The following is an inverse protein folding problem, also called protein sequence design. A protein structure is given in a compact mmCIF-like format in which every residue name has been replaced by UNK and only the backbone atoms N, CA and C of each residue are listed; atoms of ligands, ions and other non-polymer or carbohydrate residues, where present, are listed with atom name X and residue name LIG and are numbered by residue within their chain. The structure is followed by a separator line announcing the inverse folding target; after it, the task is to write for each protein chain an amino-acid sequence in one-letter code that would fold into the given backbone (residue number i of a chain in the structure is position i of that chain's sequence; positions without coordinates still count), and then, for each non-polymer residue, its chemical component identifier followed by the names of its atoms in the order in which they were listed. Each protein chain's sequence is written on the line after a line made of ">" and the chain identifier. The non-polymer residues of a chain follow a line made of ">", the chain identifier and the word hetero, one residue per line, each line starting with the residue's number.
data_IF_155396499893
#
_entry.id   IF_155396499893
#
_cell.length_a   1.000
_cell.length_b   1.000
_cell.length_c   1.000
_cell.angle_alpha   90.00
_cell.angle_beta   90.00
_cell.angle_gamma   90.00
#
_symmetry.space_group_name_H-M   'P 1'
#
loop_
_entity.id
_entity.type
_entity.pdbx_description
1 polymer ?
#
# COMPACT_ATOMS: atom_id res chain seq x y z
N UNK A 1 15.81 -11.18 -6.89
CA UNK A 1 15.49 -10.07 -5.44
C UNK A 1 14.53 -9.97 -4.59
N UNK A 2 14.66 -9.40 -3.35
CA UNK A 2 13.78 -9.25 -2.54
C UNK A 2 13.28 -7.93 -1.76
N UNK A 3 12.35 -7.00 -2.08
CA UNK A 3 12.16 -5.62 -2.35
C UNK A 3 12.07 -5.49 -0.42
N UNK A 4 12.45 -4.76 0.18
CA UNK A 4 11.85 -4.39 1.59
C UNK A 4 11.05 -3.24 1.64
N UNK A 5 10.03 -3.91 3.05
CA UNK A 5 8.71 -3.53 2.91
C UNK A 5 9.38 -2.35 4.40
N UNK A 6 9.37 -1.33 4.64
CA UNK A 6 9.36 -0.27 5.57
C UNK A 6 8.04 0.54 6.21
N UNK A 7 8.00 0.31 7.46
CA UNK A 7 7.26 1.47 8.42
C UNK A 7 7.39 2.98 8.58
N UNK A 8 7.05 3.75 8.43
CA UNK A 8 7.57 4.99 8.41
C UNK A 8 6.92 6.45 7.80
N UNK A 9 7.85 7.43 7.98
CA UNK A 9 6.93 8.92 7.78
C UNK A 9 7.77 8.90 6.12
N UNK A 10 6.47 9.22 5.74
CA UNK A 10 6.46 10.08 4.44
C UNK A 10 6.03 11.34 4.31
N UNK A 11 7.40 12.13 3.14
CA UNK A 11 6.75 13.29 2.65
C UNK A 11 6.21 13.74 1.25
N UNK A 12 4.78 13.75 1.35
CA UNK A 12 3.99 13.86 0.08
C UNK A 12 3.76 15.00 -0.29
N UNK A 13 4.01 15.29 -1.64
CA UNK A 13 3.68 16.67 -2.27
C UNK A 13 2.27 16.55 -2.98
N UNK A 14 1.51 17.03 -2.46
CA UNK A 14 -0.02 16.87 -2.77
C UNK A 14 0.11 17.98 -3.76
N UNK A 15 -0.41 17.74 -5.24
CA UNK A 15 -0.47 18.73 -6.27
C UNK A 15 0.81 20.13 -6.49
N UNK A 16 1.74 20.16 -5.72
CA UNK A 16 2.54 20.92 -5.97
C UNK A 16 2.53 21.88 -5.31
N UNK A 17 1.55 22.21 -4.12
CA UNK A 17 1.31 22.96 -3.45
C UNK A 17 1.29 22.64 -1.78
N UNK A 18 1.51 21.81 -1.38
CA UNK A 18 1.64 21.32 -0.18
C UNK A 18 2.21 19.63 0.03
N UNK A 19 3.26 20.01 1.20
CA UNK A 19 3.92 18.84 1.55
C UNK A 19 2.69 18.26 2.87
N UNK A 20 2.53 16.73 2.51
CA UNK A 20 1.63 16.30 4.21
C UNK A 20 2.79 15.01 4.32
N UNK A 21 3.01 15.27 5.48
CA UNK A 21 3.81 14.33 6.64
C UNK A 21 2.77 12.82 6.79
N UNK A 22 3.06 11.76 6.47
CA UNK A 22 2.21 10.51 6.75
C UNK A 22 3.12 9.52 7.66
N UNK A 23 2.54 8.71 7.91
CA UNK A 23 3.05 7.52 8.55
C UNK A 23 2.19 6.55 8.29
N UNK A 24 3.10 5.96 7.29
CA UNK A 24 2.83 4.53 6.16
C UNK A 24 3.76 3.34 5.99
N UNK A 25 3.25 2.36 5.87
CA UNK A 25 3.51 1.45 5.21
C UNK A 25 4.33 1.58 3.48
N UNK A 26 5.33 1.31 3.19
CA UNK A 26 5.63 1.94 1.31
C UNK A 26 6.77 0.49 1.26
N UNK A 27 7.34 0.39 0.04
CA UNK A 27 8.00 -0.52 -0.27
C UNK A 27 9.31 0.13 -0.82
N UNK A 28 10.48 -0.48 -0.60
CA UNK A 28 11.87 -0.15 -1.18
C UNK A 28 11.64 0.41 -2.62
N UNK A 29 12.38 2.34 -2.86
CA UNK A 29 11.89 2.30 -4.38
C UNK A 29 10.62 2.69 -5.07
N UNK A 30 9.62 2.65 -3.91
CA UNK A 30 8.54 3.41 -4.28
C UNK A 30 8.56 5.20 -4.58
N UNK A 31 8.93 5.34 -5.93
CA UNK A 31 8.57 7.04 -5.42
C UNK A 31 7.38 7.95 -5.60
N UNK A 32 6.48 6.92 -5.81
CA UNK A 32 5.00 7.82 -5.67
C UNK A 32 3.73 6.81 -4.64
N UNK A 33 3.35 7.68 -3.75
CA UNK A 33 2.38 7.09 -2.87
C UNK A 33 1.05 7.88 -3.44
N UNK A 34 0.05 6.87 -3.33
CA UNK A 34 -0.91 7.02 -3.89
C UNK A 34 -1.54 8.22 -5.12
N UNK A 35 -0.51 8.09 -5.96
CA UNK A 35 -0.16 9.18 -7.01
C UNK A 35 0.54 10.76 -6.40
N UNK A 36 0.77 10.64 -5.29
CA UNK A 36 1.29 12.16 -5.32
C UNK A 36 2.85 11.98 -5.01
N UNK A 37 3.55 12.80 -5.62
CA UNK A 37 5.09 12.54 -5.26
C UNK A 37 5.98 12.24 -3.94
N UNK A 38 6.24 11.24 -3.17
CA UNK A 38 7.38 11.21 -2.33
C UNK A 38 8.45 12.59 -2.72
N UNK A 39 8.61 12.86 -1.28
CA UNK A 39 9.32 14.09 -1.81
C UNK A 39 10.72 13.94 -0.61
N UNK A 40 10.36 13.01 0.11
CA UNK A 40 11.36 12.92 1.68
C UNK A 40 10.50 11.19 2.27
N UNK A 41 11.40 10.43 2.72
CA UNK A 41 11.06 9.38 3.24
C UNK A 41 12.01 8.96 4.44
N UNK A 42 11.64 8.65 5.62
CA UNK A 42 12.52 8.20 6.78
C UNK A 42 11.77 6.56 7.62
N UNK A 43 12.66 5.70 7.04
CA UNK A 43 12.32 4.61 7.56
C UNK A 43 12.25 4.02 8.73
N UNK A 44 11.68 4.03 9.64
CA UNK A 44 11.39 3.41 10.90
C UNK A 44 12.18 2.24 11.06
N UNK A 45 10.98 1.23 10.53
CA UNK A 45 10.97 -0.38 10.72
C UNK A 45 10.94 -1.09 9.50
N UNK A 46 11.66 -1.93 9.69
CA UNK A 46 11.34 -2.90 8.53
C UNK A 46 10.37 -3.84 8.76
N UNK A 47 9.12 -4.10 8.17
CA UNK A 47 8.23 -4.75 8.63
C UNK A 47 7.92 -5.92 7.86
N UNK A 48 8.95 -5.94 6.97
CA UNK A 48 8.79 -7.08 5.91
C UNK A 48 9.62 -7.27 4.59
N UNK A 49 9.71 -8.33 3.77
CA UNK A 49 9.98 -8.50 2.53
C UNK A 49 9.28 -9.05 1.71
N UNK A 50 9.05 -8.18 0.66
CA UNK A 50 8.51 -8.75 -0.80
C UNK A 50 9.48 -9.32 -1.57
N UNK A 51 8.93 -11.15 -1.53
CA UNK A 51 9.87 -11.49 -2.64
C UNK A 51 9.37 -11.25 -4.40
N UNK A 52 10.33 -10.95 -5.25
CA UNK A 52 9.71 -10.56 -6.37
C UNK A 52 9.82 -11.53 -7.42
N UNK A 53 10.26 -12.73 -7.18
CA UNK A 53 10.14 -13.95 -7.58
C UNK A 53 8.59 -14.99 -6.82
N UNK A 54 7.35 -14.61 -7.62
CA UNK A 54 6.45 -15.40 -7.83
C UNK A 54 5.34 -15.12 -9.29
N UNK A 55 5.85 -15.29 -9.98
CA UNK A 55 5.05 -15.14 -11.32
C UNK A 55 3.99 -15.51 -11.19
N UNK A 56 3.13 -14.46 -11.72
CA UNK A 56 1.86 -15.16 -12.30
C UNK A 56 0.85 -15.47 -11.27
N UNK A 57 0.53 -15.72 -10.12
CA UNK A 57 -0.89 -16.21 -9.05
C UNK A 57 -1.70 -15.38 -9.51
N UNK A 58 -2.21 -15.59 -10.54
CA UNK A 58 -3.73 -14.52 -10.85
C UNK A 58 -4.44 -14.92 -9.52
N UNK A 59 -4.69 -14.20 -8.52
CA UNK A 59 -5.70 -14.31 -7.24
C UNK A 59 -7.40 -14.28 -8.34
N UNK A 60 -7.91 -15.58 -8.70
CA UNK A 60 -8.90 -15.76 -9.01
C UNK A 60 -9.45 -14.77 -8.13
N UNK A 61 -10.31 -13.96 -8.23
CA UNK A 61 -11.32 -12.78 -7.72
C UNK A 61 -12.22 -14.44 -6.74
N UNK A 62 -12.04 -14.92 -6.09
CA UNK A 62 -13.06 -15.24 -4.96
C UNK A 62 -14.15 -14.39 -5.48
N UNK A 63 -14.93 -14.33 -6.10
CA UNK A 63 -16.14 -13.88 -5.68
C UNK A 63 -16.95 -14.16 -4.43
N UNK A 64 -17.17 -13.12 -3.72
CA UNK A 64 -17.44 -13.31 -2.38
C UNK A 64 -18.82 -12.74 -2.85
N UNK A 65 -19.07 -14.11 -2.46
CA UNK A 65 -20.58 -14.45 -2.87
C UNK A 65 -21.81 -13.98 -1.99
N UNK A 66 -22.16 -12.40 -2.20
CA UNK A 66 -23.35 -12.15 -2.09
C UNK A 66 -24.37 -13.10 -1.62
N UNK A 67 -24.06 -13.68 -0.17
CA UNK A 67 -25.55 -14.28 0.24
C UNK A 67 -26.32 -13.27 0.40
N UNK A 68 -27.43 -13.58 -0.75
CA UNK A 68 -28.50 -13.06 -0.12
C UNK A 68 -29.07 -14.74 0.08
N UNK A 69 -29.39 -13.98 1.82
CA UNK A 69 -30.91 -14.79 2.82
C UNK A 69 -30.08 -14.10 4.08
N UNK A 70 -31.12 -13.09 4.43
CA UNK A 70 -31.50 -12.92 5.83
C UNK A 70 -32.24 -11.99 5.47
N UNK A 71 -33.64 -12.35 5.61
CA UNK A 71 -34.77 -11.08 5.43
C UNK A 71 -34.81 -10.93 7.11
N UNK A 72 -34.87 -9.98 7.98
CA UNK A 72 -36.03 -9.46 9.02
C UNK A 72 -36.22 -8.38 9.13
N UNK A 73 -37.07 -7.29 8.81
CA UNK A 73 -37.79 -6.64 9.97
C UNK A 73 -37.45 -5.41 10.70
N UNK A 74 -37.80 -4.30 9.99
CA UNK A 74 -39.57 -3.50 10.95
C UNK A 74 -40.03 -3.28 9.78
#
# INVERSE_FOLDING_TARGET
>A
MKKKIYYGNLIIDVKGKNKKLIDVVFKEGNELYKGNKIVEYEPIKVIGYENINKGHHKANKNEEQRNNITGSYE
#
